data_IF_191928029386
#
_entry.id   IF_191928029386
#
_cell.length_a   1.000
_cell.length_b   1.000
_cell.length_c   1.000
_cell.angle_alpha   90.00
_cell.angle_beta   90.00
_cell.angle_gamma   90.00
#
_symmetry.space_group_name_H-M   'P 1'
#
loop_
_entity.id
_entity.type
_entity.pdbx_description
1 polymer ?
#
# COMPACT_ATOMS: atom_id res chain seq x y z
N UNK A 1 7.71 -0.03 -11.03
CA UNK A 1 7.79 -1.84 -10.19
C UNK A 1 8.26 -1.22 -9.40
N UNK A 2 7.73 -2.65 -7.95
CA UNK A 2 8.21 -2.21 -6.74
C UNK A 2 8.91 -3.60 -6.69
N UNK A 3 10.42 -3.20 -6.31
CA UNK A 3 11.30 -4.66 -5.63
C UNK A 3 11.59 -4.04 -4.23
N UNK A 4 11.10 -4.93 -3.14
CA UNK A 4 11.10 -5.06 -1.65
C UNK A 4 10.44 -3.59 -1.62
N UNK A 5 11.04 -2.61 -1.35
CA UNK A 5 10.38 -1.71 -0.97
C UNK A 5 10.92 -0.47 -2.05
N UNK A 6 11.81 -0.59 -2.57
CA UNK A 6 12.26 0.42 -3.60
C UNK A 6 11.35 0.40 -4.63
N UNK A 7 10.92 1.66 -5.34
CA UNK A 7 9.92 2.00 -6.25
C UNK A 7 11.37 2.44 -7.22
N UNK A 8 10.88 1.45 -8.50
CA UNK A 8 11.87 1.92 -9.59
C UNK A 8 10.63 2.21 -10.80
N UNK A 9 11.08 3.58 -11.53
CA UNK A 9 9.92 4.37 -12.24
C UNK A 9 10.61 3.97 -13.64
N UNK A 10 9.43 3.66 -14.85
CA UNK A 10 10.66 2.86 -15.89
C UNK A 10 10.71 4.32 -16.73
N UNK A 11 11.81 4.89 -17.40
CA UNK A 11 12.54 6.05 -18.09
C UNK A 11 12.22 5.36 -19.57
N UNK A 12 10.99 6.13 -20.54
CA UNK A 12 10.92 5.18 -21.84
C UNK A 12 12.08 6.22 -22.86
N UNK A 13 12.45 7.54 -22.49
CA UNK A 13 13.83 7.95 -23.12
C UNK A 13 15.00 7.09 -23.09
N UNK A 14 15.02 6.80 -22.22
CA UNK A 14 16.81 5.71 -21.97
C UNK A 14 16.43 4.21 -21.97
N UNK A 15 14.77 3.78 -21.94
CA UNK A 15 14.61 2.31 -21.91
C UNK A 15 15.12 1.73 -20.57
N UNK A 16 14.75 2.21 -20.12
CA UNK A 16 15.50 2.07 -18.34
C UNK A 16 14.97 2.23 -17.01
N UNK A 17 14.85 1.43 -16.20
CA UNK A 17 14.20 1.45 -14.61
C UNK A 17 15.37 2.45 -13.80
N UNK A 18 14.48 3.37 -13.56
CA UNK A 18 15.63 4.40 -12.64
C UNK A 18 14.70 4.13 -11.13
N UNK A 19 15.88 4.04 -9.95
CA UNK A 19 15.40 4.33 -8.46
C UNK A 19 14.07 5.30 -8.64
N UNK A 20 12.98 5.62 -8.16
CA UNK A 20 12.35 7.00 -8.04
C UNK A 20 12.47 7.03 -6.32
N UNK A 21 11.95 5.82 -5.85
CA UNK A 21 11.71 6.63 -4.13
C UNK A 21 11.56 5.29 -3.41
N UNK A 22 12.00 5.29 -1.72
CA UNK A 22 11.63 3.95 -1.17
C UNK A 22 10.45 4.00 -0.21
N UNK A 23 9.38 2.61 -0.24
CA UNK A 23 8.21 3.02 0.60
C UNK A 23 8.83 2.76 1.96
N UNK A 24 8.65 3.92 3.05
CA UNK A 24 8.66 4.15 4.60
C UNK A 24 8.69 2.95 5.01
N UNK A 25 7.71 2.74 4.94
CA UNK A 25 6.90 1.37 5.96
C UNK A 25 6.83 0.27 5.41
N UNK A 26 7.86 -0.88 5.55
CA UNK A 26 7.93 -2.35 4.95
C UNK A 26 6.34 -2.85 5.15
N UNK A 27 6.16 -3.30 3.95
CA UNK A 27 5.33 -4.44 4.00
C UNK A 27 5.58 -5.56 5.17
N UNK A 28 4.32 -6.12 6.02
CA UNK A 28 5.29 -7.32 6.53
C UNK A 28 5.83 -8.41 5.33
N UNK A 29 6.99 -9.52 6.33
CA UNK A 29 7.42 -10.32 4.81
C UNK A 29 6.16 -11.09 4.21
N UNK A 30 6.19 -11.50 3.12
CA UNK A 30 4.98 -11.53 2.25
C UNK A 30 4.02 -11.76 2.05
N UNK A 31 3.58 -10.40 2.90
CA UNK A 31 2.36 -9.92 2.36
C UNK A 31 2.56 -9.14 0.96
N UNK A 32 0.94 -8.99 0.44
CA UNK A 32 0.76 -8.54 -1.04
C UNK A 32 0.56 -6.94 -0.46
N UNK A 33 0.74 -6.46 -1.66
CA UNK A 33 0.36 -4.87 -2.02
C UNK A 33 -0.04 -4.77 -2.93
N UNK A 34 -0.98 -3.92 -3.07
CA UNK A 34 -1.59 -3.12 -4.49
C UNK A 34 -1.32 -1.61 -4.43
N UNK A 35 -1.07 -1.30 -5.90
CA UNK A 35 -0.58 -0.28 -6.21
C UNK A 35 -1.72 0.30 -6.97
N UNK A 36 -2.26 1.44 -6.85
CA UNK A 36 -3.03 2.19 -8.10
C UNK A 36 -2.22 3.63 -7.63
N UNK A 37 -2.52 4.66 -8.85
CA UNK A 37 -2.37 6.14 -9.38
C UNK A 37 -3.65 6.60 -9.32
N UNK A 38 -3.70 7.96 -8.32
CA UNK A 38 -4.74 8.22 -8.34
C UNK A 38 -4.66 10.00 -8.00
N UNK A 39 -5.20 11.18 -8.58
CA UNK A 39 -4.66 12.44 -8.42
C UNK A 39 -3.56 12.63 -8.76
N UNK A 40 -2.68 12.06 -9.70
CA UNK A 40 -1.21 11.93 -9.88
C UNK A 40 -0.62 11.75 -8.85
N UNK A 41 -0.84 10.88 -7.52
CA UNK A 41 0.28 10.73 -6.48
C UNK A 41 -0.45 8.82 -6.14
N UNK A 42 1.09 7.94 -6.00
CA UNK A 42 1.15 6.56 -6.21
C UNK A 42 0.44 6.20 -4.83
N UNK A 43 -0.60 5.52 -4.84
CA UNK A 43 -1.25 5.03 -3.47
C UNK A 43 -0.60 3.54 -3.11
N UNK A 44 0.17 3.14 -2.39
CA UNK A 44 0.61 1.69 -2.26
C UNK A 44 -0.06 1.36 -0.96
N UNK A 45 -0.56 0.21 -1.37
CA UNK A 45 -1.88 -0.20 -0.25
C UNK A 45 -1.86 -1.69 0.31
N UNK A 46 -1.74 -2.17 1.59
CA UNK A 46 -1.33 -3.07 2.67
C UNK A 46 -2.76 -3.53 3.39
N UNK A 47 -3.37 -4.82 3.32
CA UNK A 47 -4.16 -5.14 4.28
C UNK A 47 -3.27 -5.93 5.58
N UNK A 48 -3.72 -4.91 6.82
CA UNK A 48 -3.27 -5.61 7.67
C UNK A 48 -4.00 -6.53 8.40
N UNK A 49 -3.89 -7.68 9.56
CA UNK A 49 -4.58 -8.61 10.00
C UNK A 49 -4.77 -7.84 10.98
N UNK A 50 -5.46 -8.38 12.09
CA UNK A 50 -5.37 -7.53 13.06
C UNK A 50 -4.27 -8.01 14.34
N UNK A 51 -3.88 -9.47 14.10
CA UNK A 51 -3.13 -10.11 14.87
C UNK A 51 -1.44 -9.30 14.65
N UNK A 52 -1.17 -8.67 13.36
CA UNK A 52 -0.39 -8.00 13.34
C UNK A 52 0.07 -6.88 13.93
N UNK A 53 -0.78 -6.52 14.40
CA UNK A 53 -0.75 -5.20 15.32
C UNK A 53 -0.71 -5.25 17.04
N UNK A 54 0.23 -6.20 17.33
CA UNK A 54 0.26 -6.05 18.88
C UNK A 54 1.64 -6.65 19.67
N UNK A 55 2.02 -5.05 19.53
CA UNK A 55 2.78 -5.09 21.02
C UNK A 55 1.95 -3.22 21.75
N UNK A 56 0.97 -3.22 21.59
CA UNK A 56 0.18 -2.48 22.12
C UNK A 56 -1.00 -2.50 22.67
N UNK A 57 -1.42 -3.12 23.85
CA UNK A 57 -3.05 -2.88 24.18
C UNK A 57 -3.55 -3.86 24.26
N UNK A 58 -4.43 -4.49 25.16
CA UNK A 58 -5.09 -6.03 25.89
C UNK A 58 -6.37 -5.69 25.69
N UNK A 59 -7.62 -6.64 25.20
CA UNK A 59 -8.75 -7.56 25.18
C UNK A 59 -9.65 -6.51 23.94
N UNK A 60 -10.09 -7.09 22.92
CA UNK A 60 -11.23 -7.90 23.34
C UNK A 60 -11.48 -8.30 21.76
N UNK A 61 -11.49 -9.60 21.07
CA UNK A 61 -11.65 -10.19 20.39
C UNK A 61 -13.21 -10.17 20.12
N UNK A 62 -14.04 -9.26 19.20
CA UNK A 62 -14.91 -9.47 18.57
C UNK A 62 -14.76 -8.73 17.11
N UNK A 63 -15.13 -9.36 16.41
CA UNK A 63 -15.47 -9.64 14.80
C UNK A 63 -14.85 -7.95 14.23
N UNK A 64 -13.10 -8.32 14.37
CA UNK A 64 -12.74 -7.20 13.58
C UNK A 64 -12.41 -7.34 12.33
N UNK A 65 -12.91 -7.01 10.85
CA UNK A 65 -12.47 -6.44 9.71
C UNK A 65 -10.72 -6.20 10.10
N UNK A 66 -10.05 -6.63 8.76
CA UNK A 66 -8.67 -6.33 8.98
C UNK A 66 -8.56 -4.36 8.70
N UNK A 67 -7.39 -4.03 8.70
CA UNK A 67 -7.03 -2.45 8.74
C UNK A 67 -6.59 -2.44 7.39
N UNK A 68 -6.85 -1.19 6.37
CA UNK A 68 -6.06 -0.91 5.23
C UNK A 68 -5.44 -0.25 5.52
N UNK A 69 -4.28 -0.30 5.33
CA UNK A 69 -2.97 0.54 5.49
C UNK A 69 -2.38 1.46 4.10
N UNK A 70 -2.61 3.18 3.74
CA UNK A 70 -2.10 3.03 2.48
C UNK A 70 -0.64 4.04 2.65
N UNK A 71 0.27 3.69 1.42
CA UNK A 71 0.91 5.21 1.84
C UNK A 71 1.28 5.73 0.45
N UNK A 72 0.85 6.95 0.19
CA UNK A 72 0.92 8.10 -0.63
C UNK A 72 1.80 8.58 -1.01
N UNK A 73 2.62 8.40 -1.98
CA UNK A 73 3.69 9.06 -2.54
C UNK A 73 2.95 10.40 -3.34
N UNK A 74 3.88 11.17 -3.56
CA UNK A 74 3.85 12.69 -4.06
C UNK A 74 4.95 12.77 -5.35
N UNK A 75 5.28 12.57 -6.53
CA UNK A 75 6.54 12.33 -7.43
C UNK A 75 6.75 13.34 -7.67
N UNK A 76 6.02 14.63 -7.68
CA UNK A 76 6.91 16.28 -7.74
C UNK A 76 7.20 16.29 -6.83
N UNK A 77 6.52 16.22 -5.43
CA UNK A 77 7.13 16.69 -3.97
C UNK A 77 8.09 15.51 -3.65
N UNK A 78 8.41 14.61 -4.23
CA UNK A 78 8.97 13.61 -3.20
C UNK A 78 8.85 12.99 -1.93
N UNK A 79 7.72 13.44 -1.72
CA UNK A 79 7.03 13.27 -0.09
C UNK A 79 6.25 12.15 -0.10
N UNK A 80 6.11 11.27 1.25
CA UNK A 80 5.49 10.27 1.16
C UNK A 80 4.45 11.07 2.62
N UNK A 81 3.17 10.70 2.61
CA UNK A 81 2.22 10.24 3.65
C UNK A 81 1.37 9.17 4.03
N UNK A 82 1.16 8.61 5.43
CA UNK A 82 -0.04 7.52 5.29
C UNK A 82 -1.15 7.69 5.78
N UNK A 83 -2.09 6.52 5.59
CA UNK A 83 -3.59 6.57 5.92
C UNK A 83 -3.99 5.66 6.44
N UNK A 84 -4.75 5.48 7.70
CA UNK A 84 -5.33 4.11 8.01
C UNK A 84 -6.52 4.01 8.04
N UNK A 85 -7.28 3.18 7.33
CA UNK A 85 -8.55 2.81 7.19
C UNK A 85 -9.38 1.80 7.19
N UNK A 86 -10.31 1.57 7.78
CA UNK A 86 -11.32 0.77 7.84
C UNK A 86 -11.62 0.10 6.25
N UNK A 87 -11.49 -0.91 5.69
CA UNK A 87 -11.99 -1.40 4.32
C UNK A 87 -13.55 -1.36 4.24
N UNK A 88 -13.96 -1.06 3.32
CA UNK A 88 -15.51 -1.63 3.47
C UNK A 88 -16.60 -2.70 3.37
N UNK A 89 -14.94 -3.45 3.17
CA UNK A 89 -15.32 -5.20 3.22
C UNK A 89 -15.15 -5.95 4.37
N UNK A 90 -15.98 -6.94 4.61
CA UNK A 90 -16.10 -7.70 5.67
C UNK A 90 -15.10 -9.28 6.13
N UNK A 91 -14.38 -9.54 4.91
CA UNK A 91 -13.27 -10.18 4.45
C UNK A 91 -12.11 -9.76 4.32
N UNK A 92 -10.99 -11.02 4.31
CA UNK A 92 -9.86 -10.16 4.34
C UNK A 92 -9.87 -10.17 2.85
N UNK A 93 -8.71 -9.15 2.36
CA UNK A 93 -8.12 -8.53 0.99
C UNK A 93 -6.87 -9.12 0.71
N UNK A 94 -6.87 -9.60 -0.27
CA UNK A 94 -5.41 -10.69 -0.74
C UNK A 94 -5.25 -9.48 -2.18
N UNK A 95 -4.32 -8.85 -2.27
CA UNK A 95 -3.74 -8.11 -3.38
C UNK A 95 -2.82 -9.37 -4.49
N UNK A 96 -2.67 -9.98 -4.32
CA UNK A 96 -2.22 -10.99 -5.19
C UNK A 96 -3.56 -11.76 -5.71
N UNK A 97 -4.62 -11.45 -6.20
CA UNK A 97 -5.71 -11.74 -6.75
C UNK A 97 -6.94 -10.20 -6.71
N UNK A 98 -6.80 -9.51 -6.31
CA UNK A 98 -7.21 -8.26 -6.34
C UNK A 98 -6.80 -6.94 -7.57
N UNK A 99 -7.65 -6.85 -8.29
CA UNK A 99 -7.25 -5.73 -9.71
C UNK A 99 -7.69 -4.47 -9.21
N UNK A 100 -7.01 -3.55 -9.00
CA UNK A 100 -6.91 -2.24 -9.36
C UNK A 100 -7.26 -1.04 -10.21
N UNK A 101 -7.97 -0.64 -10.19
CA UNK A 101 -8.31 0.34 -11.10
C UNK A 101 -8.75 1.65 -10.18
N UNK A 102 -8.58 3.13 -11.40
CA UNK A 102 -8.71 4.31 -10.90
C UNK A 102 -10.11 4.69 -11.67
N UNK A 103 -11.25 5.27 -11.17
CA UNK A 103 -12.71 5.11 -12.16
C UNK A 103 -12.69 6.70 -11.61
N UNK A 104 -12.93 7.48 -13.01
CA UNK A 104 -12.83 8.91 -13.08
C UNK A 104 -14.50 9.07 -13.16
N UNK A 105 -15.22 9.43 -12.45
CA UNK A 105 -16.89 9.80 -11.89
C UNK A 105 -17.10 11.00 -12.85
#
# INVERSE_FOLDING_TARGET
MLDENEIFRYDMASNSWQRESIVPRKAPHNSSCGFAVLDGELHVMTFLRGDDLVKTQRSRQQKRGGTLFVQIYHPKKKTWRSLVTRPPFCHSLDFKTAIMCTIRL
#
